data_IF_777942332732
#
_entry.id   IF_777942332732
#
_cell.length_a   1.000
_cell.length_b   1.000
_cell.length_c   1.000
_cell.angle_alpha   90.00
_cell.angle_beta   90.00
_cell.angle_gamma   90.00
#
_symmetry.space_group_name_H-M   'P 1'
#
loop_
_entity.id
_entity.type
_entity.pdbx_description
1 polymer ?
#
# COMPACT_ATOMS: atom_id res chain seq x y z
N UNK A 1 -17.25 0.59 12.19
CA UNK A 1 -17.42 0.23 10.78
C UNK A 1 -17.64 1.20 10.45
N UNK A 2 -16.70 2.04 10.13
CA UNK A 2 -17.51 3.36 9.40
C UNK A 2 -18.09 3.68 8.41
N UNK A 3 -18.06 2.65 7.39
CA UNK A 3 -18.68 2.33 6.24
C UNK A 3 -20.20 1.65 6.58
N UNK A 4 -21.03 1.98 5.88
CA UNK A 4 -22.48 1.21 5.53
C UNK A 4 -21.60 0.03 4.47
N UNK A 5 -21.86 -1.09 4.44
CA UNK A 5 -21.90 -2.07 3.18
C UNK A 5 -22.49 -1.37 2.44
N UNK A 6 -22.37 -1.38 0.85
CA UNK A 6 -22.87 -1.04 0.03
C UNK A 6 -23.44 -2.41 -0.99
N UNK A 7 -24.61 -2.45 -0.94
CA UNK A 7 -25.46 -3.11 -1.21
C UNK A 7 -25.60 -4.36 -0.63
N UNK A 8 -25.66 -4.14 0.29
CA UNK A 8 -25.13 -5.39 1.66
C UNK A 8 -24.04 -6.66 1.26
N UNK A 9 -23.18 -6.50 0.25
CA UNK A 9 -22.26 -6.94 -0.45
C UNK A 9 -20.81 -6.57 0.01
N UNK A 10 -20.77 -5.56 -0.58
CA UNK A 10 -19.54 -4.80 -0.24
C UNK A 10 -18.59 -4.14 0.49
N UNK A 11 -18.10 -4.34 1.01
CA UNK A 11 -17.38 -4.16 2.63
C UNK A 11 -15.78 -3.04 2.13
N UNK A 12 -15.65 -2.04 3.09
CA UNK A 12 -14.60 -1.38 3.02
C UNK A 12 -12.95 -2.25 2.28
N UNK A 13 -12.17 -2.24 1.49
CA UNK A 13 -11.09 -2.90 1.18
C UNK A 13 -10.01 -2.75 2.25
N UNK A 14 -9.95 -1.48 3.36
CA UNK A 14 -9.52 -1.54 4.25
C UNK A 14 -9.39 -3.00 5.26
N UNK A 15 -10.48 -3.88 5.65
CA UNK A 15 -10.82 -4.81 5.82
C UNK A 15 -9.41 -5.88 5.28
N UNK A 16 -9.79 -5.84 3.93
CA UNK A 16 -8.57 -7.18 3.20
C UNK A 16 -7.15 -6.57 3.06
N UNK A 17 -7.36 -5.16 2.43
CA UNK A 17 -6.14 -5.06 1.62
C UNK A 17 -5.85 -3.38 1.66
N UNK A 18 -5.82 -3.03 3.19
CA UNK A 18 -5.27 -1.80 3.61
C UNK A 18 -4.04 -0.98 2.86
N UNK A 19 -2.96 -1.82 2.13
CA UNK A 19 -2.14 -1.77 1.24
C UNK A 19 -2.06 -2.65 0.14
N UNK A 20 -2.43 -2.14 -0.63
CA UNK A 20 -2.65 -3.40 -2.31
C UNK A 20 -1.58 -3.36 -2.59
N UNK A 21 -0.27 -3.06 -2.36
CA UNK A 21 0.75 -2.97 -3.47
C UNK A 21 1.17 -4.86 -3.15
N UNK A 22 0.99 -5.73 -2.70
CA UNK A 22 1.25 -7.20 -2.70
C UNK A 22 0.38 -7.93 -3.63
N UNK A 23 -0.81 -7.34 -3.61
CA UNK A 23 -1.72 -7.84 -3.97
C UNK A 23 -2.07 -7.59 -5.95
N UNK A 24 -1.39 -5.55 -5.68
CA UNK A 24 -1.36 -5.41 -7.11
C UNK A 24 0.02 -6.13 -7.67
N UNK A 25 0.99 -6.97 -6.98
CA UNK A 25 1.84 -7.44 -7.71
C UNK A 25 1.50 -8.81 -8.54
N UNK A 26 0.93 -9.50 -7.17
CA UNK A 26 0.39 -10.99 -7.57
C UNK A 26 -0.28 -10.54 -9.15
N UNK A 27 -1.48 -9.68 -8.99
CA UNK A 27 -2.26 -9.22 -10.28
C UNK A 27 -1.08 -9.29 -11.01
N UNK A 28 -0.39 -8.36 -11.23
CA UNK A 28 0.33 -8.22 -12.61
C UNK A 28 1.21 -9.58 -12.85
N UNK A 29 1.57 -10.53 -12.06
CA UNK A 29 2.30 -11.61 -12.41
C UNK A 29 0.70 -12.61 -12.49
N UNK A 30 -0.25 -12.76 -12.10
CA UNK A 30 -1.15 -13.39 -12.92
C UNK A 30 -1.33 -13.08 -14.07
N UNK A 31 -1.51 -11.99 -14.75
CA UNK A 31 -1.85 -11.54 -15.67
C UNK A 31 -0.65 -11.74 -16.87
N UNK A 32 0.42 -11.66 -16.75
CA UNK A 32 1.32 -12.17 -17.22
C UNK A 32 1.77 -13.84 -17.31
N UNK A 33 1.46 -14.40 -16.37
CA UNK A 33 0.87 -15.86 -16.27
C UNK A 33 -0.11 -16.67 -17.49
N UNK A 34 -1.11 -15.62 -17.42
CA UNK A 34 -2.48 -15.89 -18.70
C UNK A 34 -1.24 -15.38 -20.05
N UNK A 35 -0.99 -14.15 -20.01
CA UNK A 35 -0.58 -13.74 -21.35
C UNK A 35 0.29 -14.78 -22.20
N UNK A 36 1.24 -15.17 -21.18
CA UNK A 36 2.19 -16.75 -21.21
C UNK A 36 1.88 -17.64 -21.80
N UNK A 37 0.88 -18.08 -21.19
CA UNK A 37 -0.27 -19.16 -21.68
C UNK A 37 -1.10 -19.01 -22.81
N UNK A 38 -1.24 -18.46 -23.19
CA UNK A 38 -1.99 -17.75 -24.53
C UNK A 38 -1.54 -17.71 -25.52
N UNK A 39 0.13 -17.29 -25.32
CA UNK A 39 1.37 -17.36 -26.39
C UNK A 39 1.19 -15.85 -26.97
N UNK A 40 0.57 -15.04 -25.99
CA UNK A 40 1.20 -13.60 -26.16
C UNK A 40 2.01 -13.00 -25.08
N UNK A 41 3.10 -13.39 -25.01
CA UNK A 41 4.43 -12.80 -23.54
C UNK A 41 4.40 -11.20 -24.01
N UNK A 42 4.17 -11.03 -25.96
CA UNK A 42 4.28 -9.60 -26.10
C UNK A 42 3.45 -8.53 -25.67
N UNK A 43 2.18 -9.07 -24.48
CA UNK A 43 1.30 -8.45 -23.67
C UNK A 43 1.84 -8.35 -22.66
N UNK A 44 3.06 -8.75 -22.34
CA UNK A 44 3.61 -8.68 -20.73
C UNK A 44 3.69 -7.67 -20.09
N UNK A 45 2.69 -7.19 -18.81
CA UNK A 45 3.64 -5.71 -18.17
C UNK A 45 4.85 -5.74 -17.40
N UNK A 46 5.86 -4.86 -17.98
CA UNK A 46 7.24 -5.68 -17.08
C UNK A 46 7.34 -4.28 -16.51
N UNK A 47 7.67 -4.20 -15.01
CA UNK A 47 7.18 -3.37 -13.90
C UNK A 47 8.68 -2.50 -13.59
N UNK A 48 8.95 -1.46 -14.09
CA UNK A 48 10.30 -0.65 -13.82
C UNK A 48 10.35 -0.02 -12.28
N UNK A 49 9.04 -0.08 -11.41
CA UNK A 49 9.38 0.66 -10.29
C UNK A 49 8.08 0.46 -9.49
N UNK A 50 7.77 0.60 -8.16
CA UNK A 50 7.43 0.06 -7.56
C UNK A 50 7.03 1.68 -6.59
N UNK A 51 6.04 2.12 -6.06
CA UNK A 51 5.81 3.31 -5.59
C UNK A 51 4.46 3.70 -4.87
N UNK A 52 4.92 3.20 -3.29
CA UNK A 52 3.56 2.74 -1.99
C UNK A 52 3.58 4.06 -1.94
N UNK A 53 2.28 4.29 -1.55
CA UNK A 53 2.03 5.68 -0.70
C UNK A 53 1.06 5.35 0.50
N UNK A 54 1.25 6.03 1.66
CA UNK A 54 0.57 5.53 2.54
C UNK A 54 -0.20 6.78 3.13
N UNK A 55 -1.28 6.74 3.94
CA UNK A 55 -1.61 7.78 4.69
C UNK A 55 -1.47 8.63 5.38
N UNK A 56 -0.56 8.22 6.23
CA UNK A 56 0.21 8.36 7.28
C UNK A 56 0.47 7.44 7.92
N UNK A 57 1.66 7.86 9.73
CA UNK A 57 1.90 6.85 10.37
C UNK A 57 1.80 6.93 11.75
N UNK A 58 0.68 6.53 12.50
CA UNK A 58 0.12 7.05 13.64
C UNK A 58 1.00 6.47 14.68
N UNK A 59 1.53 7.63 15.89
CA UNK A 59 2.40 7.51 16.86
C UNK A 59 2.13 5.64 17.45
N UNK A 60 3.17 5.23 17.97
CA UNK A 60 2.89 3.98 18.68
C UNK A 60 2.30 4.14 19.92
N UNK A 61 1.38 3.75 20.16
CA UNK A 61 0.52 4.04 21.63
C UNK A 61 1.41 3.04 22.76
N UNK A 62 1.78 3.11 23.81
CA UNK A 62 1.92 1.81 24.83
C UNK A 62 1.32 0.79 25.25
N UNK A 63 0.79 -0.45 24.91
CA UNK A 63 -0.13 -1.30 24.82
C UNK A 63 0.18 -1.44 26.90
N UNK A 64 -0.83 -1.38 27.92
CA UNK A 64 -0.87 -2.19 29.11
C UNK A 64 -0.67 -3.90 28.64
N UNK A 65 0.35 -4.23 29.47
CA UNK A 65 0.47 -5.53 29.30
C UNK A 65 -0.70 -6.68 29.89
N UNK A 66 -1.25 -7.26 28.91
CA UNK A 66 -2.41 -8.30 28.69
C UNK A 66 -2.14 -9.17 29.72
N UNK A 67 -2.42 -8.82 31.38
CA UNK A 67 -2.50 -10.11 32.26
C UNK A 67 -3.54 -10.74 31.80
N UNK A 68 -3.53 -11.98 31.21
CA UNK A 68 -4.90 -13.38 30.86
C UNK A 68 -4.50 -13.99 31.99
N UNK A 69 -5.60 -13.46 32.91
CA UNK A 69 -5.82 -13.98 34.43
C UNK A 69 -7.18 -14.99 33.99
N UNK A 70 -6.64 -16.07 33.30
CA UNK A 70 -8.16 -17.56 32.86
C UNK A 70 -9.14 -17.84 34.03
N UNK A 71 -9.31 -17.14 35.03
CA UNK A 71 -9.52 -17.35 36.19
C UNK A 71 -10.68 -16.19 36.68
N UNK A 72 -10.67 -14.89 35.83
CA UNK A 72 -11.83 -13.87 35.94
C UNK A 72 -12.81 -13.32 34.63
N UNK A 73 -14.02 -13.93 35.13
CA UNK A 73 -14.68 -13.86 33.98
C UNK A 73 -15.01 -12.25 33.10
N UNK A 74 -14.87 -11.29 34.47
CA UNK A 74 -14.44 -10.03 33.75
C UNK A 74 -13.19 -9.69 33.13
N UNK A 75 -12.07 -10.08 33.63
CA UNK A 75 -10.37 -10.02 33.01
C UNK A 75 -10.70 -10.16 31.87
N UNK A 76 -11.39 -12.00 31.21
CA UNK A 76 -11.08 -12.44 30.71
C UNK A 76 -11.99 -11.54 29.18
N UNK A 77 -12.93 -11.06 29.35
CA UNK A 77 -13.85 -9.86 28.84
C UNK A 77 -13.10 -8.70 28.18
N UNK A 78 -12.39 -7.80 29.29
CA UNK A 78 -11.60 -6.97 28.98
C UNK A 78 -10.49 -7.17 27.98
N UNK A 79 -9.81 -8.61 28.53
CA UNK A 79 -8.37 -8.99 27.72
C UNK A 79 -9.00 -9.86 26.34
N UNK A 80 -10.20 -10.43 25.74
CA UNK A 80 -10.76 -10.60 24.71
C UNK A 80 -10.67 -9.29 23.65
N UNK A 81 -11.35 -8.21 24.06
CA UNK A 81 -11.58 -6.78 23.51
C UNK A 81 -10.67 -6.21 23.56
N UNK A 82 -9.56 -6.10 23.92
CA UNK A 82 -8.14 -5.68 23.75
C UNK A 82 -7.56 -6.68 22.22
N UNK A 83 -7.56 -8.01 22.62
CA UNK A 83 -7.02 -8.71 21.84
C UNK A 83 -7.85 -8.67 20.21
N UNK A 84 -8.77 -8.76 20.07
CA UNK A 84 -9.42 -8.54 19.40
C UNK A 84 -9.91 -6.86 18.48
N UNK A 85 -9.28 -5.97 19.54
CA UNK A 85 -8.79 -4.53 18.76
C UNK A 85 -7.26 -4.93 18.31
N UNK A 86 -6.64 -5.90 18.78
CA UNK A 86 -5.00 -5.72 18.28
C UNK A 86 -5.33 -6.51 17.17
N UNK A 87 -6.02 -7.57 17.02
CA UNK A 87 -6.37 -8.34 15.51
C UNK A 87 -6.72 -7.31 14.72
N UNK A 88 -7.95 -6.82 14.63
CA UNK A 88 -8.17 -5.66 13.90
C UNK A 88 -7.19 -4.91 12.98
N UNK A 89 -6.06 -3.99 14.21
CA UNK A 89 -4.91 -3.12 14.29
C UNK A 89 -3.94 -3.89 13.29
N UNK A 90 -3.93 -5.15 13.68
CA UNK A 90 -3.01 -5.63 12.61
C UNK A 90 -3.43 -6.63 10.97
N UNK A 91 -4.79 -6.68 11.09
CA UNK A 91 -5.28 -6.79 9.90
C UNK A 91 -5.36 -6.22 8.77
N UNK A 92 -5.62 -4.46 9.24
CA UNK A 92 -5.70 -3.41 8.78
C UNK A 92 -4.69 -3.24 8.68
N UNK A 93 -3.04 -3.40 9.18
CA UNK A 93 -2.27 -2.95 8.89
C UNK A 93 -1.66 -2.38 7.61
N UNK A 94 -1.09 -1.07 7.59
CA UNK A 94 -0.74 -0.31 6.16
C UNK A 94 0.72 -0.51 6.03
N UNK A 95 1.53 -0.62 7.13
CA UNK A 95 2.86 -0.47 7.59
C UNK A 95 3.60 -1.95 8.15
N UNK A 96 4.85 -1.85 8.65
CA UNK A 96 5.35 -3.11 8.85
C UNK A 96 5.28 -4.07 7.64
N UNK A 97 4.90 -5.63 8.31
CA UNK A 97 4.67 -6.69 7.57
C UNK A 97 4.17 -6.92 5.89
N UNK A 98 3.12 -5.92 5.79
CA UNK A 98 2.86 -5.62 4.02
C UNK A 98 3.52 -5.14 3.47
N UNK A 99 4.45 -4.04 3.92
CA UNK A 99 5.41 -3.67 3.25
C UNK A 99 6.59 -4.05 2.87
N UNK A 100 7.28 -4.89 4.09
CA UNK A 100 8.21 -5.48 3.72
C UNK A 100 8.42 -6.69 3.15
N UNK A 101 6.80 -7.43 3.05
CA UNK A 101 6.57 -8.61 1.85
C UNK A 101 6.68 -7.83 0.51
N UNK A 102 5.80 -7.18 0.48
CA UNK A 102 6.04 -6.28 -0.90
C UNK A 102 7.29 -5.80 -1.60
N UNK A 103 8.37 -4.95 -0.46
CA UNK A 103 9.52 -4.72 -0.63
C UNK A 103 10.25 -5.69 -1.06
N UNK A 104 10.46 -7.11 -0.37
CA UNK A 104 11.52 -8.31 -0.41
C UNK A 104 10.98 -8.83 -1.93
N UNK A 105 9.69 -8.71 -2.09
CA UNK A 105 9.43 -9.20 -3.93
C UNK A 105 9.59 -8.25 -4.69
N UNK A 106 10.03 -6.99 -4.31
CA UNK A 106 10.35 -5.98 -5.42
C UNK A 106 11.64 -6.23 -5.72
N UNK A 107 12.37 -6.94 -4.44
CA UNK A 107 13.87 -6.89 -4.71
C UNK A 107 13.94 -8.86 -5.33
N UNK A 108 13.23 -9.62 -5.26
CA UNK A 108 13.49 -10.61 -5.94
C UNK A 108 13.21 -10.37 -7.35
N UNK A 109 12.64 -9.40 -8.15
CA UNK A 109 12.26 -9.26 -9.16
C UNK A 109 13.73 -7.91 -9.76
N UNK A 110 14.08 -7.61 -8.89
CA UNK A 110 15.35 -6.94 -9.11
C UNK A 110 14.15 -5.31 -9.86
N UNK A 111 13.24 -4.94 -8.86
CA UNK A 111 11.92 -3.36 -9.34
C UNK A 111 12.83 -2.58 -7.86
N UNK A 112 13.13 -1.70 -7.98
CA UNK A 112 13.17 -0.75 -7.56
C UNK A 112 11.90 -0.45 -6.65
N UNK A 113 11.68 -0.62 -5.06
CA UNK A 113 10.91 0.25 -4.34
C UNK A 113 11.06 1.30 -3.66
N UNK A 114 9.96 1.73 -3.66
CA UNK A 114 9.98 2.95 -2.32
C UNK A 114 8.55 2.78 -1.75
N UNK A 115 8.63 3.41 -0.87
CA UNK A 115 7.22 3.73 0.40
C UNK A 115 7.55 5.32 1.12
N UNK A 116 6.50 5.89 0.79
CA UNK A 116 6.43 7.18 0.93
C UNK A 116 4.74 7.70 2.54
N UNK A 117 4.96 7.47 3.27
CA UNK A 117 4.26 7.68 4.66
C UNK A 117 4.72 8.49 5.96
N UNK A 118 4.32 9.55 6.29
CA UNK A 118 4.52 10.83 6.76
C UNK A 118 4.17 10.40 8.41
N UNK A 119 5.40 9.79 9.36
CA UNK A 119 4.63 10.02 10.83
C UNK A 119 4.18 11.36 11.31
N UNK A 120 2.66 10.89 11.56
CA UNK A 120 1.78 12.00 12.25
C UNK A 120 1.99 12.39 13.63
N UNK A 121 1.49 13.52 13.78
CA UNK A 121 2.31 14.28 15.39
C UNK A 121 0.83 13.40 16.20
N UNK A 122 -0.27 13.01 16.32
CA UNK A 122 -1.15 12.14 16.79
C UNK A 122 -1.71 11.18 15.69
N UNK A 123 -2.76 10.49 16.74
CA UNK A 123 -3.52 9.58 16.11
C UNK A 123 -4.82 10.55 15.81
N UNK A 124 -5.07 10.54 14.09
CA UNK A 124 -6.13 11.33 13.75
C UNK A 124 -7.38 10.11 13.40
N UNK A 125 -8.55 10.30 13.65
CA UNK A 125 -9.71 9.11 13.11
C UNK A 125 -10.09 9.45 12.06
N UNK A 126 -10.38 8.58 11.16
CA UNK A 126 -10.74 9.04 9.31
C UNK A 126 -11.51 9.74 9.39
N UNK A 127 -12.76 10.16 10.79
CA UNK A 127 -13.88 10.86 10.51
C UNK A 127 -13.24 12.44 11.17
N UNK A 128 -12.56 12.64 11.05
CA UNK A 128 -12.10 13.89 11.77
C UNK A 128 -12.14 15.35 10.40
N UNK A 129 -13.30 15.87 11.53
CA UNK A 129 -13.37 17.48 10.33
C UNK A 129 -13.24 18.45 10.58
N UNK A 130 -11.85 18.36 11.97
CA UNK A 130 -11.58 19.65 12.03
C UNK A 130 -10.78 19.92 11.48
N UNK A 131 -9.97 21.51 11.14
CA UNK A 131 -9.50 22.04 10.32
C UNK A 131 -8.01 22.09 10.80
N UNK A 132 -7.94 22.47 11.80
CA UNK A 132 -6.44 22.48 12.80
C UNK A 132 -5.99 21.22 12.97
N UNK A 133 -6.63 20.15 12.64
CA UNK A 133 -6.26 18.82 12.85
C UNK A 133 -5.58 18.56 11.12
N UNK A 134 -6.59 18.69 10.14
CA UNK A 134 -5.98 18.63 8.98
C UNK A 134 -5.15 19.27 8.67
N UNK A 135 -4.71 20.80 9.06
CA UNK A 135 -3.49 21.42 8.99
C UNK A 135 -2.49 21.23 9.34
N UNK A 136 -2.36 20.40 10.64
CA UNK A 136 -1.49 20.14 11.39
C UNK A 136 -0.82 18.60 10.55
N UNK A 137 -1.67 17.73 9.93
CA UNK A 137 -1.72 16.70 9.48
C UNK A 137 -0.31 16.58 8.07
N UNK A 138 -1.29 17.84 7.56
CA UNK A 138 -0.43 18.53 5.63
C UNK A 138 0.66 18.77 6.34
N UNK A 139 0.79 19.50 7.21
CA UNK A 139 2.46 19.75 7.59
C UNK A 139 3.07 18.70 8.06
N UNK A 140 2.81 17.82 8.84
CA UNK A 140 3.56 16.88 9.04
C UNK A 140 3.92 16.22 7.70
N UNK A 141 3.09 16.34 6.67
CA UNK A 141 3.58 15.88 4.99
C UNK A 141 4.67 16.35 4.60
N UNK A 142 4.60 18.04 4.71
CA UNK A 142 5.35 18.48 4.16
C UNK A 142 7.00 18.75 5.26
N UNK A 143 7.21 18.59 6.78
CA UNK A 143 8.28 18.58 7.14
C UNK A 143 8.80 16.92 6.69
N UNK A 144 8.18 15.65 6.71
CA UNK A 144 8.06 14.90 5.86
C UNK A 144 9.52 14.51 4.57
N UNK A 145 8.50 15.27 3.48
CA UNK A 145 8.90 15.23 2.12
C UNK A 145 10.17 16.24 2.55
N UNK A 146 10.51 17.22 3.43
CA UNK A 146 11.55 18.11 3.36
C UNK A 146 12.49 17.69 3.98
N UNK A 147 12.38 16.57 5.42
CA UNK A 147 13.33 15.52 5.67
C UNK A 147 13.73 14.35 4.88
N UNK A 148 13.10 14.10 3.82
CA UNK A 148 13.39 12.94 2.53
C UNK A 148 13.45 13.39 1.63
N UNK A 149 13.86 14.53 1.32
CA UNK A 149 14.01 15.11 -0.30
C UNK A 149 14.82 14.52 -0.95
N UNK A 150 15.71 13.99 -0.78
CA UNK A 150 17.12 13.21 -0.98
C UNK A 150 16.55 11.99 -1.52
N UNK A 151 15.74 11.26 -0.75
CA UNK A 151 15.02 9.86 -0.96
C UNK A 151 13.70 10.21 -1.90
N UNK A 152 13.20 11.54 -2.11
CA UNK A 152 12.60 11.36 -2.92
C UNK A 152 13.23 11.65 -4.37
N UNK A 153 14.00 12.43 -4.36
CA UNK A 153 14.93 13.21 -5.44
C UNK A 153 15.34 11.81 -6.34
N UNK A 154 15.62 10.86 -5.43
CA UNK A 154 15.95 9.43 -6.20
C UNK A 154 14.56 8.85 -7.12
N UNK A 155 14.11 8.79 -5.95
CA UNK A 155 12.78 8.73 -7.14
C UNK A 155 12.59 9.50 -7.85
N UNK A 156 12.42 10.65 -8.32
CA UNK A 156 12.42 11.60 -9.31
C UNK A 156 13.29 11.33 -10.49
N UNK A 157 14.52 10.70 -10.20
CA UNK A 157 15.69 10.84 -11.29
C UNK A 157 15.42 9.37 -11.67
N UNK A 158 15.21 8.41 -10.91
CA UNK A 158 14.42 6.95 -11.81
C UNK A 158 13.30 7.20 -12.55
N UNK A 159 12.32 8.27 -12.15
CA UNK A 159 10.81 7.97 -13.19
C UNK A 159 11.22 8.80 -14.28
N UNK A 160 12.22 10.29 -14.16
CA UNK A 160 12.65 10.65 -15.33
C UNK A 160 13.52 9.76 -16.26
N UNK A 161 14.50 8.70 -15.57
CA UNK A 161 15.60 7.84 -16.33
C UNK A 161 14.42 7.18 -17.50
N UNK A 162 12.96 6.23 -16.83
CA UNK A 162 12.13 5.40 -17.29
C UNK A 162 11.46 6.72 -18.34
N UNK A 163 11.27 7.88 -18.47
CA UNK A 163 10.60 8.43 -19.30
C UNK A 163 9.12 8.21 -19.25
N UNK A 164 8.48 9.03 -19.83
CA UNK A 164 6.44 9.52 -20.08
C UNK A 164 6.57 8.06 -20.90
N UNK A 165 5.07 8.04 -20.28
CA UNK A 165 4.83 6.60 -21.28
C UNK A 165 4.67 6.59 -22.78
N UNK A 166 4.08 8.42 -23.54
CA UNK A 166 4.22 8.02 -24.94
C UNK A 166 5.25 8.35 -25.32
N UNK A 167 6.87 8.36 -24.66
CA UNK A 167 7.68 8.44 -24.67
C UNK A 167 8.98 7.50 -25.40
N UNK A 168 7.98 6.46 -24.21
CA UNK A 168 8.59 4.95 -24.11
C UNK A 168 8.31 4.38 -25.10
N UNK A 169 9.63 3.64 -25.95
CA UNK A 169 9.11 2.77 -26.96
C UNK A 169 8.10 2.11 -26.81
N UNK A 170 7.24 2.51 -27.93
CA UNK A 170 6.02 1.27 -27.57
C UNK A 170 5.87 0.05 -27.93
N UNK A 171 5.63 -0.64 -26.84
CA UNK A 171 5.77 -2.62 -26.89
C UNK A 171 4.73 -2.64 -27.85
N UNK A 172 3.96 -2.22 -27.77
CA UNK A 172 2.59 -2.56 -28.95
C UNK A 172 2.88 -1.60 -30.34
N UNK A 173 3.47 -0.97 -30.46
CA UNK A 173 3.55 -0.49 -32.04
C UNK A 173 4.13 -0.71 -33.38
N UNK A 174 4.80 -1.86 -33.19
CA UNK A 174 5.57 -2.74 -33.86
C UNK A 174 4.83 -4.25 -34.30
N UNK A 175 3.30 -4.30 -33.48
CA UNK A 175 2.75 -5.44 -34.15
C UNK A 175 1.66 -5.20 -34.89
N UNK A 176 1.13 -3.79 -34.99
CA UNK A 176 -0.12 -3.32 -36.25
C UNK A 176 0.34 -3.57 -37.27
N UNK A 177 1.29 -2.85 -37.69
CA UNK A 177 2.32 -2.72 -38.90
C UNK A 177 2.47 -3.82 -39.38
N UNK A 178 2.91 -5.23 -38.72
CA UNK A 178 2.94 -6.44 -39.33
C UNK A 178 1.57 -7.44 -39.64
N UNK A 179 0.79 -6.85 -39.24
CA UNK A 179 -0.73 -7.62 -39.60
C UNK A 179 -1.79 -7.01 -40.35
N UNK A 180 -1.38 -5.84 -40.94
CA UNK A 180 -2.05 -4.84 -42.32
C UNK A 180 -1.43 -5.40 -43.43
N UNK A 181 -0.20 -6.16 -43.76
CA UNK A 181 0.04 -6.74 -44.84
C UNK A 181 0.49 -8.17 -45.50
N UNK A 182 -0.74 -9.08 -44.78
CA UNK A 182 -0.78 -10.15 -45.23
C UNK A 182 -2.41 -10.68 -45.46
#
# INVERSE_FOLDING_TARGET
MFFSPVDDKYIDGGIIANNPCLDLLAEVQLYNGINTYLRHPEDNVEIGCVVSLGTGQIPLSPLDPLHVELFNPISSAYAFKNLSLILVDQVTATEGAPVDRARSWCNSIGVPFFRLSAPLHKDIGLGTKNDHDIANMMWDCIEYTHRHRQYITKLCTLLKHIGKVPDRPVVFAKVREMQSTA
#
